data_IF_290085012161
#
_entry.id   IF_290085012161
#
_cell.length_a   1.000
_cell.length_b   1.000
_cell.length_c   1.000
_cell.angle_alpha   90.00
_cell.angle_beta   90.00
_cell.angle_gamma   90.00
#
_symmetry.space_group_name_H-M   'P 1'
#
loop_
_entity.id
_entity.type
_entity.pdbx_description
1 polymer ?
#
# COMPACT_ATOMS: atom_id res chain seq x y z
N UNK A 1 12.04 -32.12 -28.67
CA UNK A 1 10.60 -32.66 -28.41
C UNK A 1 9.95 -30.78 -28.22
N UNK A 2 9.00 -30.17 -29.00
CA UNK A 2 8.14 -28.85 -28.73
C UNK A 2 7.12 -29.26 -29.22
N UNK A 3 5.69 -29.65 -28.85
CA UNK A 3 4.93 -30.11 -29.32
C UNK A 3 4.05 -30.07 -28.15
N UNK A 4 3.13 -29.08 -28.10
CA UNK A 4 1.83 -29.21 -29.22
C UNK A 4 0.77 -27.65 -29.36
N UNK A 5 0.52 -27.28 -30.88
CA UNK A 5 -0.66 -26.83 -31.07
C UNK A 5 -0.91 -25.31 -30.48
N UNK A 6 -0.63 -24.23 -30.93
CA UNK A 6 -0.78 -23.30 -30.45
C UNK A 6 -1.99 -23.20 -31.99
N UNK A 7 -3.49 -23.11 -31.80
CA UNK A 7 -4.11 -22.91 -32.57
C UNK A 7 -4.58 -21.32 -33.27
N UNK A 8 -3.75 -20.32 -32.87
CA UNK A 8 -4.06 -19.04 -33.12
C UNK A 8 -2.76 -18.47 -34.51
N UNK A 9 -2.25 -19.40 -35.14
CA UNK A 9 -1.41 -19.08 -36.42
C UNK A 9 -1.89 -18.85 -38.01
N UNK A 10 -3.24 -19.27 -37.95
CA UNK A 10 -3.91 -19.17 -39.01
C UNK A 10 -4.73 -18.28 -39.05
N UNK A 11 -5.62 -17.28 -38.40
CA UNK A 11 -6.25 -16.07 -37.99
C UNK A 11 -5.23 -14.94 -37.68
N UNK A 12 -5.17 -14.07 -38.38
CA UNK A 12 -4.86 -12.76 -38.49
C UNK A 12 -5.58 -11.91 -36.86
N UNK A 13 -6.50 -12.19 -36.53
CA UNK A 13 -7.31 -12.12 -35.42
C UNK A 13 -6.90 -12.73 -33.89
N UNK A 14 -6.84 -11.92 -32.88
CA UNK A 14 -6.59 -12.63 -31.51
C UNK A 14 -8.07 -11.70 -30.57
N UNK A 15 -8.86 -12.39 -30.06
CA UNK A 15 -9.63 -12.04 -29.73
C UNK A 15 -10.05 -12.17 -28.04
N UNK A 16 -9.51 -10.55 -27.40
CA UNK A 16 -9.45 -10.51 -26.58
C UNK A 16 -10.94 -9.73 -25.62
N UNK A 17 -12.19 -10.69 -25.42
CA UNK A 17 -13.17 -10.80 -24.95
C UNK A 17 -13.54 -10.67 -23.27
N UNK A 18 -12.32 -10.57 -22.92
CA UNK A 18 -12.67 -10.35 -21.25
C UNK A 18 -11.81 -9.77 -20.33
N UNK A 19 -11.01 -8.95 -21.41
CA UNK A 19 -10.00 -7.27 -20.43
C UNK A 19 -10.72 -6.34 -21.49
N UNK A 20 -10.37 -5.60 -20.06
CA UNK A 20 -11.44 -4.12 -20.59
C UNK A 20 -10.75 -3.38 -21.86
N UNK A 21 -11.83 -2.95 -22.46
CA UNK A 21 -11.08 -2.63 -23.90
C UNK A 21 -10.17 -1.22 -23.75
N UNK A 22 -10.23 -0.64 -22.81
CA UNK A 22 -9.38 0.69 -22.53
C UNK A 22 -7.81 0.30 -22.29
N UNK A 23 -7.64 -0.70 -21.06
CA UNK A 23 -6.64 -0.74 -20.21
C UNK A 23 -6.04 -1.98 -21.52
N UNK A 24 -6.56 -2.99 -21.99
CA UNK A 24 -6.04 -3.62 -23.58
C UNK A 24 -5.08 -2.13 -24.48
N UNK A 25 -6.22 -1.69 -24.57
CA UNK A 25 -5.30 -0.12 -25.90
C UNK A 25 -3.97 0.85 -25.27
N UNK A 26 -4.50 1.07 -23.73
CA UNK A 26 -2.62 1.13 -22.87
C UNK A 26 -2.08 0.35 -23.08
N UNK A 27 -2.54 -1.26 -23.19
CA UNK A 27 -1.11 -1.72 -23.05
C UNK A 27 -0.26 -1.84 -24.73
N UNK A 28 -1.51 -1.89 -25.50
CA UNK A 28 -0.48 -1.33 -26.70
C UNK A 28 -0.13 -0.43 -27.04
N UNK A 29 -0.68 1.07 -26.91
CA UNK A 29 -0.17 2.33 -26.60
C UNK A 29 1.42 1.82 -26.10
N UNK A 30 1.57 1.00 -24.55
CA UNK A 30 3.00 1.30 -24.09
C UNK A 30 4.13 0.49 -25.27
N UNK A 31 3.42 -0.39 -25.75
CA UNK A 31 4.21 -1.82 -26.27
C UNK A 31 4.81 -0.95 -27.73
N UNK A 32 3.81 -0.04 -28.20
CA UNK A 32 4.45 1.00 -29.18
C UNK A 32 5.55 1.89 -28.58
N UNK A 33 5.60 2.08 -27.41
CA UNK A 33 6.33 3.26 -26.96
C UNK A 33 5.40 4.58 -26.07
N UNK A 34 4.34 4.50 -26.49
CA UNK A 34 3.81 5.69 -25.78
C UNK A 34 3.07 5.81 -24.40
N UNK A 35 2.68 6.66 -23.60
CA UNK A 35 2.50 6.39 -22.25
C UNK A 35 1.12 6.64 -22.87
N UNK A 36 0.39 6.01 -21.58
CA UNK A 36 -0.78 5.77 -21.24
C UNK A 36 -1.38 6.70 -21.08
N UNK A 37 -2.73 7.48 -20.86
CA UNK A 37 -3.21 8.48 -20.23
C UNK A 37 -3.84 8.15 -18.84
N UNK A 38 -3.79 7.97 -17.56
CA UNK A 38 -4.58 7.64 -16.53
C UNK A 38 -5.63 9.05 -15.81
N UNK A 39 -5.61 9.94 -16.01
CA UNK A 39 -6.58 10.65 -16.22
C UNK A 39 -8.34 10.17 -16.16
N UNK A 40 -8.57 9.69 -16.60
CA UNK A 40 -9.83 9.33 -17.48
C UNK A 40 -9.97 9.75 -18.61
N UNK A 41 -10.26 9.27 -19.80
CA UNK A 41 -11.08 10.06 -21.08
C UNK A 41 -11.99 10.61 -20.95
N UNK A 42 -12.38 12.01 -21.77
CA UNK A 42 -13.72 12.80 -21.73
C UNK A 42 -14.91 11.76 -21.78
N UNK A 43 -14.73 10.53 -21.92
CA UNK A 43 -16.21 9.98 -22.01
C UNK A 43 -16.08 8.33 -20.40
N UNK A 44 -16.01 9.49 -19.25
CA UNK A 44 -15.99 9.59 -17.68
C UNK A 44 -16.67 8.07 -17.26
N UNK A 45 -16.20 6.86 -17.60
CA UNK A 45 -17.16 6.22 -16.81
C UNK A 45 -16.13 4.97 -16.07
N UNK A 46 -15.12 5.46 -16.16
CA UNK A 46 -13.59 4.75 -15.08
C UNK A 46 -13.05 5.61 -14.13
N UNK A 47 -13.12 5.33 -13.07
CA UNK A 47 -11.92 5.85 -11.92
C UNK A 47 -10.54 6.21 -12.38
N UNK A 48 -9.52 6.89 -12.05
CA UNK A 48 -8.57 6.75 -12.53
C UNK A 48 -7.30 5.31 -11.66
N UNK A 49 -8.28 5.31 -10.25
CA UNK A 49 -7.87 4.31 -9.55
C UNK A 49 -8.47 3.16 -9.59
N UNK A 50 -9.70 2.18 -10.83
CA UNK A 50 -10.21 1.42 -11.45
C UNK A 50 -9.23 1.27 -12.33
N UNK A 51 -8.76 2.01 -13.28
CA UNK A 51 -8.24 2.14 -14.60
C UNK A 51 -7.08 1.32 -14.53
N UNK A 52 -5.87 2.23 -13.48
CA UNK A 52 -4.64 1.42 -13.12
C UNK A 52 -4.74 0.43 -12.92
N UNK A 53 -5.70 -0.36 -12.14
CA UNK A 53 -5.98 -1.65 -11.31
C UNK A 53 -6.13 -2.79 -12.87
N UNK A 54 -6.55 -2.22 -13.66
CA UNK A 54 -7.21 -2.41 -15.01
C UNK A 54 -5.91 -3.05 -15.64
N UNK A 55 -5.33 -2.05 -15.74
CA UNK A 55 -3.89 -2.04 -16.49
C UNK A 55 -3.05 -2.62 -16.36
N UNK A 56 -2.92 -2.68 -14.82
CA UNK A 56 -1.82 -3.65 -14.05
C UNK A 56 -2.16 -5.34 -14.03
N UNK A 57 -3.80 -5.34 -14.01
CA UNK A 57 -4.48 -7.26 -14.58
C UNK A 57 -3.80 -7.27 -15.94
N UNK A 58 -4.21 -6.45 -16.73
CA UNK A 58 -4.08 -6.76 -18.57
C UNK A 58 -2.14 -7.06 -17.93
N UNK A 59 -1.68 -5.93 -18.11
CA UNK A 59 -0.05 -6.22 -18.15
C UNK A 59 0.61 -7.51 -17.02
N UNK A 60 -0.06 -7.90 -16.25
CA UNK A 60 0.41 -9.44 -15.49
C UNK A 60 -0.33 -10.23 -16.49
N UNK A 61 -1.35 -10.87 -16.88
CA UNK A 61 -1.85 -11.44 -17.82
C UNK A 61 -1.00 -11.74 -18.67
N UNK A 62 -0.49 -10.69 -19.85
CA UNK A 62 0.03 -10.42 -21.54
C UNK A 62 1.49 -10.61 -20.85
N UNK A 63 2.19 -10.44 -19.58
CA UNK A 63 3.67 -10.51 -19.26
C UNK A 63 4.56 -9.28 -20.09
N UNK A 64 4.00 -8.15 -19.47
CA UNK A 64 4.28 -6.95 -19.98
C UNK A 64 4.62 -6.21 -18.31
N UNK A 65 5.96 -6.55 -18.09
CA UNK A 65 6.36 -6.46 -16.48
C UNK A 65 6.60 -4.80 -16.24
N UNK A 66 7.28 -4.36 -17.31
CA UNK A 66 6.94 -2.83 -17.59
C UNK A 66 6.03 -2.46 -17.20
N UNK A 67 4.89 -2.18 -17.80
CA UNK A 67 3.81 -1.86 -17.62
C UNK A 67 3.01 -1.67 -16.82
N UNK A 68 3.17 -3.18 -15.35
CA UNK A 68 2.60 -3.37 -14.79
C UNK A 68 3.21 -2.94 -13.33
N UNK A 69 4.44 -2.29 -13.56
CA UNK A 69 5.18 -1.32 -12.63
C UNK A 69 4.63 0.17 -13.59
N UNK A 70 4.44 0.44 -14.37
CA UNK A 70 4.04 1.73 -14.39
C UNK A 70 2.51 2.22 -14.16
N UNK A 71 1.86 1.02 -14.18
CA UNK A 71 0.47 0.96 -13.97
C UNK A 71 0.48 0.96 -12.26
N UNK A 72 1.00 0.46 -11.01
CA UNK A 72 1.34 0.50 -9.69
C UNK A 72 2.29 1.47 -9.27
N UNK A 73 2.75 2.33 -9.91
CA UNK A 73 3.60 3.84 -9.38
C UNK A 73 2.24 4.49 -9.91
N UNK A 74 1.40 5.19 -10.97
CA UNK A 74 0.67 5.78 -11.07
C UNK A 74 -0.92 5.48 -10.39
N UNK A 75 -0.78 4.32 -10.05
CA UNK A 75 -1.95 3.83 -9.16
C UNK A 75 -1.66 4.59 -7.57
N UNK A 76 0.23 3.96 -7.29
CA UNK A 76 -0.13 4.17 -5.74
C UNK A 76 -0.09 6.16 -5.62
N UNK A 77 0.81 6.93 -7.06
CA UNK A 77 0.27 8.47 -6.55
C UNK A 77 -0.61 8.80 -6.72
N UNK A 78 -2.04 8.16 -7.11
CA UNK A 78 -3.78 8.06 -6.92
C UNK A 78 -4.35 8.11 -6.24
N UNK A 79 -3.74 7.15 -5.35
CA UNK A 79 -4.75 6.75 -4.18
C UNK A 79 -4.03 7.67 -2.81
N UNK A 80 -2.86 7.95 -3.03
CA UNK A 80 -2.45 8.93 -2.28
C UNK A 80 -2.68 10.37 -1.98
N UNK A 81 -3.15 10.95 -3.37
CA UNK A 81 -3.98 12.02 -3.17
C UNK A 81 -5.72 12.29 -3.28
N UNK A 82 -6.05 10.77 -3.50
CA UNK A 82 -8.07 10.64 -3.98
C UNK A 82 -8.43 9.23 -3.08
N UNK A 83 -7.93 9.08 -2.15
CA UNK A 83 -8.36 8.07 -0.95
C UNK A 83 -9.61 8.30 -0.58
N UNK A 84 -10.09 9.82 -0.40
CA UNK A 84 -11.33 10.17 0.37
C UNK A 84 -12.52 10.24 -0.52
N UNK A 85 -12.02 10.02 -1.93
CA UNK A 85 -12.55 9.64 -3.02
C UNK A 85 -13.84 8.16 -2.83
N UNK A 86 -15.22 8.41 -3.66
CA UNK A 86 -15.95 7.04 -2.94
C UNK A 86 -15.77 5.76 -3.82
N UNK A 87 -15.09 6.10 -4.87
CA UNK A 87 -14.37 4.80 -5.57
C UNK A 87 -13.20 4.22 -4.88
N UNK A 88 -12.52 4.33 -3.67
CA UNK A 88 -11.01 3.80 -3.14
C UNK A 88 -11.77 1.97 -2.55
N UNK A 89 -13.12 2.17 -1.76
CA UNK A 89 -13.42 1.55 -1.72
C UNK A 89 -13.70 -0.11 -2.96
N UNK A 90 -14.21 0.75 -3.73
CA UNK A 90 -14.38 -0.60 -5.12
C UNK A 90 -12.91 -0.72 -5.47
N UNK A 91 -11.88 -0.19 -5.19
CA UNK A 91 -10.61 0.17 -5.72
C UNK A 91 -9.89 -0.76 -5.12
N UNK A 92 -9.93 -1.06 -3.72
CA UNK A 92 -10.17 -2.20 -2.39
C UNK A 92 -10.60 -3.90 -3.49
N UNK A 93 -11.71 -3.59 -3.37
CA UNK A 93 -12.47 -4.76 -3.58
C UNK A 93 -11.96 -5.15 -5.44
N UNK A 94 -11.35 -4.69 -6.16
CA UNK A 94 -11.11 -4.91 -7.48
C UNK A 94 -9.67 -5.19 -7.05
N UNK A 95 -8.55 -4.58 -6.83
CA UNK A 95 -7.52 -4.83 -6.31
C UNK A 95 -7.27 -6.45 -6.20
N UNK A 96 -8.60 -6.38 -5.03
CA UNK A 96 -8.25 -8.26 -3.87
C UNK A 96 -8.76 -9.24 -4.70
N UNK A 97 -9.70 -8.85 -5.90
CA UNK A 97 -9.85 -10.27 -6.62
C UNK A 97 -9.04 -10.06 -8.18
N UNK A 98 -8.29 -9.27 -8.29
CA UNK A 98 -7.74 -9.46 -9.40
C UNK A 98 -5.96 -9.90 -9.12
N UNK A 99 -5.85 -9.60 -8.16
CA UNK A 99 -4.33 -10.24 -7.61
C UNK A 99 -4.18 -11.26 -6.84
N UNK A 100 -3.47 -12.17 -6.91
CA UNK A 100 -3.07 -13.11 -5.97
C UNK A 100 -2.30 -12.58 -4.51
N UNK A 101 -2.53 -13.43 -3.42
CA UNK A 101 -1.69 -13.14 -2.07
C UNK A 101 0.00 -12.74 -1.94
N UNK A 102 0.20 -13.18 -3.16
CA UNK A 102 1.79 -13.09 -2.97
C UNK A 102 2.22 -11.62 -3.90
N UNK A 103 1.17 -11.73 -4.87
CA UNK A 103 1.32 -9.90 -5.41
C UNK A 103 0.79 -8.83 -4.48
N UNK A 104 1.82 -8.43 -4.01
CA UNK A 104 1.49 -7.22 -3.12
C UNK A 104 1.46 -5.99 -3.92
N UNK A 105 1.39 -6.04 -5.34
CA UNK A 105 1.90 -4.56 -5.88
C UNK A 105 0.79 -3.36 -5.80
N UNK A 106 -0.24 -3.76 -5.77
CA UNK A 106 -1.50 -3.11 -5.83
C UNK A 106 -1.80 -3.21 -4.13
N UNK A 107 -2.22 -4.33 -3.29
CA UNK A 107 -2.72 -4.57 -2.06
C UNK A 107 -1.65 -3.92 -0.81
N UNK A 108 -0.22 -3.69 -1.16
CA UNK A 108 0.38 -3.37 -0.41
C UNK A 108 0.01 -1.71 -0.05
N UNK A 109 0.21 -1.21 -0.74
CA UNK A 109 -0.30 0.05 -1.26
C UNK A 109 -1.93 0.74 -0.28
N UNK A 110 -2.89 -0.45 -0.79
CA UNK A 110 -4.07 -0.52 -0.31
C UNK A 110 -3.81 -0.26 1.29
N UNK A 111 -3.46 -1.36 1.78
CA UNK A 111 -3.58 -1.32 3.42
C UNK A 111 -2.76 -0.19 3.84
N UNK A 112 -1.52 0.09 3.40
CA UNK A 112 -0.81 0.82 4.02
C UNK A 112 -1.57 2.93 3.63
N UNK A 113 -2.20 2.49 2.98
CA UNK A 113 -3.27 4.19 2.69
C UNK A 113 -4.36 4.25 3.51
N UNK A 114 -4.88 2.76 3.47
CA UNK A 114 -6.30 2.54 4.84
C UNK A 114 -5.59 2.48 6.20
N UNK A 115 -4.72 2.47 6.35
CA UNK A 115 -4.24 2.58 7.79
C UNK A 115 -3.82 3.69 8.15
N UNK A 116 -3.29 4.39 7.20
CA UNK A 116 -2.73 6.12 7.67
C UNK A 116 -4.47 6.67 7.49
N UNK A 117 -5.24 6.69 6.91
CA UNK A 117 -6.71 7.30 6.86
C UNK A 117 -7.90 6.72 7.75
N UNK A 118 -7.49 5.09 8.60
CA UNK A 118 -8.15 4.72 8.89
C UNK A 118 -9.68 5.37 9.51
N UNK A 119 -9.25 6.03 10.73
CA UNK A 119 -10.24 6.78 10.86
C UNK A 119 -11.36 7.96 10.52
N UNK A 120 -11.04 8.00 9.36
CA UNK A 120 -11.83 8.72 8.37
C UNK A 120 -12.23 7.48 7.79
N UNK A 121 -11.98 6.57 7.07
CA UNK A 121 -12.60 5.61 6.18
C UNK A 121 -13.41 4.90 6.96
N UNK A 122 -13.37 4.07 7.98
CA UNK A 122 -14.63 3.79 8.98
C UNK A 122 -15.53 4.18 8.79
N UNK A 123 -16.03 5.90 8.94
CA UNK A 123 -17.07 6.27 9.07
C UNK A 123 -17.71 6.00 7.93
N UNK A 124 -17.63 5.50 6.96
CA UNK A 124 -18.22 5.56 5.20
C UNK A 124 -18.70 3.83 5.04
N UNK A 125 -20.02 3.62 4.82
CA UNK A 125 -20.79 2.35 5.17
C UNK A 125 -19.91 1.42 3.73
N UNK A 126 -19.16 2.32 2.91
CA UNK A 126 -18.89 1.25 1.33
C UNK A 126 -17.10 0.84 2.20
N UNK A 127 -16.78 1.86 3.35
CA UNK A 127 -15.34 0.71 3.87
C UNK A 127 -15.74 0.09 4.78
N UNK A 128 -16.68 -0.28 5.25
CA UNK A 128 -16.94 -0.91 6.33
C UNK A 128 -17.52 -2.27 5.26
N UNK A 129 -18.59 -2.43 4.46
CA UNK A 129 -18.65 -3.30 3.47
C UNK A 129 -17.61 -3.96 2.94
N UNK A 130 -16.68 -3.58 2.55
CA UNK A 130 -15.30 -4.14 2.00
C UNK A 130 -14.43 -4.78 3.24
N UNK A 131 -14.47 -4.62 4.25
CA UNK A 131 -14.01 -4.80 5.82
C UNK A 131 -14.58 -6.11 5.61
N UNK A 132 -15.95 -6.20 5.30
CA UNK A 132 -16.91 -7.61 5.67
C UNK A 132 -16.81 -8.75 4.28
N UNK A 133 -16.38 -7.85 2.84
CA UNK A 133 -16.57 -9.22 1.67
C UNK A 133 -15.19 -8.89 1.53
N UNK A 134 -14.40 -8.50 1.93
CA UNK A 134 -12.94 -8.48 1.01
C UNK A 134 -12.21 -8.88 2.71
N UNK A 135 -12.37 -9.97 3.08
CA UNK A 135 -11.38 -10.92 4.13
C UNK A 135 -10.17 -10.75 4.24
N UNK A 136 -9.56 -11.29 2.84
CA UNK A 136 -7.81 -11.34 2.39
C UNK A 136 -7.26 -9.68 3.04
N UNK A 137 -8.24 -8.33 2.52
CA UNK A 137 -7.99 -6.85 2.95
C UNK A 137 -8.03 -6.62 4.31
N UNK A 138 -9.11 -7.09 5.22
CA UNK A 138 -9.03 -6.95 6.70
C UNK A 138 -7.77 -7.53 7.05
N UNK A 139 -7.64 -8.76 6.85
CA UNK A 139 -6.50 -9.20 7.63
C UNK A 139 -5.03 -8.95 7.16
N UNK A 140 -4.94 -8.55 6.32
CA UNK A 140 -3.60 -7.95 6.36
C UNK A 140 -3.32 -6.39 6.78
N UNK A 141 -4.73 -5.80 6.47
CA UNK A 141 -5.03 -4.24 7.42
C UNK A 141 -4.91 -4.54 9.38
N UNK A 142 -5.21 -5.23 9.92
CA UNK A 142 -4.93 -6.00 11.49
C UNK A 142 -3.63 -6.36 11.38
N UNK A 143 -3.33 -6.69 10.20
CA UNK A 143 -2.02 -7.33 10.69
C UNK A 143 -0.86 -6.08 10.67
N UNK A 144 -1.37 -5.42 9.94
CA UNK A 144 -0.33 -4.01 9.27
C UNK A 144 -0.60 -3.24 10.52
N UNK A 145 -1.89 -3.00 11.59
CA UNK A 145 -1.86 -2.13 11.99
C UNK A 145 -1.29 -3.26 13.89
N UNK A 146 -1.25 -4.19 13.56
CA UNK A 146 -0.64 -5.04 15.24
C UNK A 146 1.01 -4.97 14.68
N UNK A 147 2.14 -4.48 13.25
CA UNK A 147 2.95 -4.48 13.10
C UNK A 147 3.56 -2.68 13.18
N UNK A 148 1.97 -1.55 13.73
CA UNK A 148 2.19 -0.66 13.81
C UNK A 148 1.09 -0.77 15.08
N UNK A 149 1.40 -1.28 16.14
CA UNK A 149 1.01 -1.31 17.60
C UNK A 149 1.36 -0.48 17.59
N UNK A 150 0.86 0.43 18.81
CA UNK A 150 1.03 1.74 19.37
C UNK A 150 2.44 1.78 19.59
N UNK A 151 3.42 2.73 18.92
CA UNK A 151 4.56 2.74 19.44
C UNK A 151 4.43 3.06 21.00
N UNK A 152 4.20 2.19 21.91
CA UNK A 152 5.02 1.87 23.21
C UNK A 152 6.51 1.95 22.52
N UNK A 153 6.56 3.28 21.92
CA UNK A 153 7.93 3.49 22.38
C UNK A 153 8.14 3.82 24.42
N UNK A 154 8.10 2.43 24.81
CA UNK A 154 8.88 3.37 26.08
C UNK A 154 9.79 4.27 26.28
N UNK A 155 9.16 5.17 25.87
CA UNK A 155 9.90 6.61 26.18
C UNK A 155 9.89 7.58 27.44
N UNK A 156 10.40 6.73 28.02
CA UNK A 156 10.65 7.32 29.71
C UNK A 156 11.60 8.15 29.44
N UNK A 157 10.91 9.55 30.03
CA UNK A 157 11.21 10.87 30.24
C UNK A 157 12.29 11.10 31.59
N UNK A 158 13.35 10.80 31.25
CA UNK A 158 14.65 10.84 32.44
C UNK A 158 14.92 12.58 32.86
N UNK A 159 15.22 12.57 33.98
CA UNK A 159 15.86 13.48 34.31
C UNK A 159 17.13 13.39 35.26
N UNK A 160 18.03 13.90 34.87
CA UNK A 160 19.17 13.80 35.52
C UNK A 160 19.59 14.42 36.84
N UNK A 161 19.79 13.82 37.59
CA UNK A 161 20.22 14.77 39.28
C UNK A 161 21.03 15.48 39.29
N UNK A 162 22.22 15.49 38.45
CA UNK A 162 23.78 16.05 38.80
C UNK A 162 23.24 17.34 37.85
N UNK A 163 22.56 17.53 36.70
CA UNK A 163 22.18 18.84 36.15
C UNK A 163 20.96 19.26 35.76
N UNK A 164 19.90 18.72 36.04
CA UNK A 164 18.45 19.18 35.67
C UNK A 164 17.87 18.48 34.25
N UNK A 165 18.52 18.37 33.37
CA UNK A 165 18.47 18.37 31.89
C UNK A 165 17.42 16.58 32.31
N UNK A 166 16.21 17.55 31.08
CA UNK A 166 15.49 16.19 30.81
C UNK A 166 15.86 16.01 29.86
N UNK A 167 15.49 14.38 29.08
CA UNK A 167 15.25 13.86 27.84
C UNK A 167 14.53 12.89 27.53
N UNK A 168 14.10 12.28 26.35
CA UNK A 168 13.44 11.02 26.10
C UNK A 168 14.15 9.90 25.58
N UNK A 169 13.91 9.02 26.25
CA UNK A 169 14.91 7.91 25.40
C UNK A 169 13.94 6.64 25.27
N UNK A 170 13.56 6.05 23.90
CA UNK A 170 13.30 4.61 24.02
C UNK A 170 14.29 3.34 24.07
N UNK A 171 13.78 2.45 24.93
CA UNK A 171 14.87 1.51 24.92
C UNK A 171 14.87 0.29 23.95
N UNK A 172 15.16 0.63 22.38
CA UNK A 172 15.40 -0.11 21.57
C UNK A 172 16.52 -1.47 22.33
N UNK A 173 15.56 -2.49 22.42
CA UNK A 173 16.51 -3.86 22.74
C UNK A 173 17.03 -3.97 24.06
N UNK A 174 16.15 -3.23 25.28
CA UNK A 174 16.99 -3.36 26.60
C UNK A 174 17.94 -2.72 26.97
N UNK A 175 18.63 -1.92 26.30
CA UNK A 175 20.16 -1.43 26.46
C UNK A 175 19.72 0.03 27.47
N UNK A 176 19.93 -0.14 28.98
CA UNK A 176 19.86 0.62 30.05
C UNK A 176 21.19 2.42 29.66
N UNK A 177 20.42 3.49 29.21
CA UNK A 177 21.39 4.62 29.22
C UNK A 177 22.77 3.98 30.43
N UNK A 178 23.71 4.38 29.92
CA UNK A 178 24.66 4.52 30.85
C UNK A 178 25.45 6.23 31.36
N UNK A 179 24.90 6.81 30.95
CA UNK A 179 25.30 8.27 31.09
C UNK A 179 25.01 9.06 30.41
N UNK A 180 24.55 10.79 31.28
CA UNK A 180 23.48 11.47 30.98
C UNK A 180 24.05 12.55 29.25
N UNK A 181 23.56 12.63 28.48
CA UNK A 181 23.37 13.43 27.30
C UNK A 181 23.57 14.82 27.51
N UNK A 182 23.87 15.29 28.41
CA UNK A 182 24.15 16.86 28.72
C UNK A 182 25.21 17.27 29.05
N UNK A 183 25.46 16.50 30.48
CA UNK A 183 26.77 16.74 31.71
C UNK A 183 27.62 14.95 31.66
N UNK A 184 27.54 14.08 30.75
CA UNK A 184 28.39 13.03 30.72
C UNK A 184 28.05 12.25 31.78
N UNK A 185 27.47 12.79 32.93
CA UNK A 185 27.27 11.93 34.48
C UNK A 185 27.24 9.99 34.13
N UNK A 186 27.40 9.61 34.85
CA UNK A 186 27.46 8.36 34.37
C UNK A 186 27.08 7.87 35.81
N UNK A 187 25.62 6.55 35.11
CA UNK A 187 25.21 6.07 36.06
C UNK A 187 24.50 4.87 35.73
N UNK A 188 24.48 4.30 36.50
CA UNK A 188 23.49 2.08 36.07
C UNK A 188 22.41 2.19 36.04
N UNK A 189 21.37 2.97 36.89
CA UNK A 189 20.58 2.72 37.59
C UNK A 189 19.56 3.83 36.86
N UNK A 190 19.26 4.24 35.78
CA UNK A 190 18.60 5.02 35.25
C UNK A 190 16.89 4.93 35.81
N UNK A 191 16.63 3.56 35.13
CA UNK A 191 15.27 3.47 35.84
C UNK A 191 14.72 4.18 37.06
N UNK A 192 15.67 4.83 38.15
CA UNK A 192 14.90 5.19 39.42
C UNK A 192 14.75 6.76 39.06
N UNK A 193 15.04 7.23 38.21
CA UNK A 193 14.65 8.66 37.36
C UNK A 193 13.79 9.06 36.58
N UNK A 194 13.02 8.12 36.31
CA UNK A 194 12.24 7.88 35.34
C UNK A 194 11.24 8.98 35.71
N UNK A 195 10.71 10.11 35.18
CA UNK A 195 9.88 11.11 35.35
C UNK A 195 8.27 10.43 35.40
N UNK A 196 7.54 10.13 36.41
CA UNK A 196 6.48 9.69 36.55
C UNK A 196 5.39 10.76 36.23
N UNK A 197 4.12 10.58 34.93
CA UNK A 197 3.34 11.57 34.96
C UNK A 197 2.16 11.16 36.18
#
# INVERSE_FOLDING_TARGET
MIDSKCQETIENEVYLKEDDPRAVEAMIHFMYGFEYDSSGSEHGRMSPMLFNIKVYQVADKYAVPLLKQDAKEKFERIIQTCWAMDDFPAAITEAYKCTVKQDRGLRGPLVKISREHLAELRKGDAFQDVLEETLGFAAELVQDLDLVGPSRTDEKAYRCPSCGSEWRHSALNGRSMAYCPSCASQRSNWSSYVIQK
#
